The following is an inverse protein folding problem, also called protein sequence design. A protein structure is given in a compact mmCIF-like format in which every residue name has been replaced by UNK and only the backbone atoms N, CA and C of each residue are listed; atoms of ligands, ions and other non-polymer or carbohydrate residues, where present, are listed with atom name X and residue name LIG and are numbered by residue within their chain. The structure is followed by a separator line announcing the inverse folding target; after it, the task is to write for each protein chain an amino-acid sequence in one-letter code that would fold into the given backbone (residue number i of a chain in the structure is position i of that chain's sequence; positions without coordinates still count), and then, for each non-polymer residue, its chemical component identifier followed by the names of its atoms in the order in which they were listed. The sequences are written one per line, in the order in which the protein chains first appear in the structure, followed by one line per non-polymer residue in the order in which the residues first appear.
data_IF_584123925995
#
_entry.id   IF_584123925995
#
_cell.length_a   1.000
_cell.length_b   1.000
_cell.length_c   1.000
_cell.angle_alpha   90.00
_cell.angle_beta   90.00
_cell.angle_gamma   90.00
#
_symmetry.space_group_name_H-M   'P 1'
#
loop_
_entity.id
_entity.type
_entity.pdbx_description
1 polymer ?
#
# COMPACT_ATOMS: atom_id res chain seq x y z
N UNK A 1 18.10 -4.23 6.71
CA UNK A 1 17.60 -4.82 5.59
C UNK A 1 18.73 -3.85 4.35
N UNK A 2 19.15 -5.00 3.87
CA UNK A 2 19.97 -4.71 2.64
C UNK A 2 19.70 -3.79 1.56
N UNK A 3 20.27 -3.03 0.69
CA UNK A 3 19.29 -2.50 -0.26
C UNK A 3 20.23 -2.98 -1.44
N UNK A 4 20.76 -3.82 -1.42
CA UNK A 4 21.56 -4.63 -2.37
C UNK A 4 20.28 -5.26 -3.55
N UNK A 5 21.41 -5.69 -4.34
CA UNK A 5 20.94 -7.17 -5.86
C UNK A 5 20.06 -7.99 -4.69
N UNK A 6 20.74 -8.36 -3.62
CA UNK A 6 19.82 -9.63 -2.64
C UNK A 6 18.67 -9.33 -2.08
N UNK A 7 18.55 -8.06 -1.99
CA UNK A 7 16.88 -7.46 -1.18
C UNK A 7 16.06 -7.17 -2.43
N UNK A 8 16.67 -7.07 -3.81
CA UNK A 8 15.47 -7.01 -4.43
C UNK A 8 15.28 -8.13 -5.10
N UNK A 9 16.40 -9.01 -5.07
CA UNK A 9 15.98 -10.63 -5.86
C UNK A 9 14.54 -10.78 -4.34
N UNK A 10 14.92 -10.68 -3.29
CA UNK A 10 14.08 -11.17 -2.76
C UNK A 10 12.52 -10.57 -2.27
N UNK A 11 13.07 -9.27 -2.69
CA UNK A 11 11.48 -8.89 -3.19
C UNK A 11 10.95 -9.55 -4.07
N UNK A 12 11.32 -9.42 -5.21
CA UNK A 12 10.73 -9.84 -6.55
C UNK A 12 10.09 -11.42 -6.32
N UNK A 13 11.05 -12.32 -5.35
CA UNK A 13 9.96 -13.57 -5.16
C UNK A 13 9.34 -13.05 -3.65
N UNK A 14 8.89 -11.99 -3.38
CA UNK A 14 8.12 -12.01 -2.03
C UNK A 14 6.40 -12.14 -2.25
N UNK A 15 5.39 -11.86 -1.91
CA UNK A 15 4.01 -11.79 -2.21
C UNK A 15 3.61 -10.75 -2.43
N UNK A 16 4.23 -9.49 -1.52
CA UNK A 16 4.05 -8.18 -2.45
C UNK A 16 4.54 -7.69 -3.60
N UNK A 17 5.65 -8.64 -4.54
CA UNK A 17 5.47 -8.05 -5.70
C UNK A 17 4.57 -8.64 -6.55
N UNK A 18 4.17 -9.68 -6.34
CA UNK A 18 2.30 -10.32 -6.86
C UNK A 18 1.44 -9.21 -6.58
N UNK A 19 1.26 -8.66 -5.69
CA UNK A 19 0.32 -7.54 -5.05
C UNK A 19 0.08 -6.51 -5.97
N UNK A 20 1.37 -5.41 -5.67
CA UNK A 20 1.73 -4.75 -7.00
C UNK A 20 1.46 -5.13 -8.18
N UNK A 21 2.08 -5.79 -8.83
CA UNK A 21 1.57 -6.42 -10.39
C UNK A 21 0.39 -6.14 -11.18
N UNK A 22 -0.65 -6.49 -9.35
CA UNK A 22 -2.21 -7.09 -9.76
C UNK A 22 -2.44 -5.59 -9.86
N UNK A 23 -2.24 -4.79 -8.29
CA UNK A 23 -2.53 -3.10 -8.28
C UNK A 23 -2.11 -2.29 -9.47
N UNK A 24 -0.46 -2.62 -10.16
CA UNK A 24 -0.16 -2.04 -10.84
C UNK A 24 -1.42 -2.04 -12.49
N UNK A 25 -2.00 -3.12 -12.91
CA UNK A 25 -2.33 -2.86 -13.40
C UNK A 25 -4.44 -1.92 -13.58
N UNK A 26 -4.48 -2.41 -12.36
CA UNK A 26 -6.17 -1.27 -11.70
C UNK A 26 -5.87 -0.05 -11.69
N UNK A 27 -4.63 0.20 -11.47
CA UNK A 27 -4.23 2.08 -11.38
C UNK A 27 -3.80 3.10 -12.73
N UNK A 28 -4.74 3.92 -12.52
CA UNK A 28 -4.57 4.90 -13.59
C UNK A 28 -4.13 6.40 -13.04
N UNK A 29 -3.65 7.53 -14.01
CA UNK A 29 -3.87 8.84 -13.29
C UNK A 29 -2.09 9.14 -12.53
N UNK A 30 -2.88 9.87 -11.31
CA UNK A 30 -2.31 10.29 -10.42
C UNK A 30 -1.85 9.73 -9.31
N UNK A 31 -0.93 8.65 -8.79
CA UNK A 31 -1.20 7.82 -7.44
C UNK A 31 0.23 8.19 -6.76
N UNK A 32 -0.94 7.89 -5.02
CA UNK A 32 0.34 8.04 -3.89
C UNK A 32 0.79 6.77 -3.51
N UNK A 33 1.57 6.07 -3.35
CA UNK A 33 2.04 4.86 -2.83
C UNK A 33 2.51 4.94 -1.48
N UNK A 34 2.13 4.84 -0.30
CA UNK A 34 2.37 5.16 1.02
C UNK A 34 2.46 3.76 1.94
N UNK A 35 4.03 4.12 2.66
CA UNK A 35 5.04 3.09 2.53
C UNK A 35 5.67 2.29 1.40
N UNK A 36 6.64 3.28 0.87
CA UNK A 36 6.79 2.83 -0.29
C UNK A 36 8.12 1.89 -0.61
N UNK A 37 8.88 1.72 0.54
CA UNK A 37 9.33 1.00 0.51
C UNK A 37 11.20 1.69 0.21
N UNK A 38 11.92 0.41 -0.46
CA UNK A 38 12.86 0.51 -1.59
C UNK A 38 12.42 0.74 -3.23
N UNK A 39 11.32 1.72 -2.70
CA UNK A 39 10.82 1.77 -4.53
C UNK A 39 10.42 0.92 -5.49
N UNK A 40 10.64 -0.33 -5.33
CA UNK A 40 10.24 -0.79 -6.67
C UNK A 40 8.82 -1.17 -6.97
N UNK A 41 7.78 -1.03 -5.73
CA UNK A 41 6.36 -1.54 -6.33
C UNK A 41 5.95 -0.10 -6.60
N UNK A 42 6.55 1.28 -5.90
CA UNK A 42 6.26 2.31 -6.69
C UNK A 42 6.79 2.43 -8.11
N UNK A 43 7.72 1.81 -8.63
CA UNK A 43 7.76 1.60 -10.35
C UNK A 43 7.01 1.05 -10.88
N UNK A 44 6.44 -0.34 -10.22
CA UNK A 44 5.62 -0.91 -10.81
C UNK A 44 4.46 -0.44 -11.48
N UNK A 45 3.56 -0.01 -10.11
CA UNK A 45 2.90 1.23 -10.33
C UNK A 45 2.91 2.30 -11.60
N UNK A 46 4.01 2.44 -11.49
CA UNK A 46 4.19 3.73 -12.93
C UNK A 46 4.04 3.10 -14.32
N UNK A 47 4.09 1.89 -14.31
CA UNK A 47 3.40 1.45 -15.35
C UNK A 47 2.27 1.84 -16.19
N UNK A 48 1.53 2.22 -15.38
CA UNK A 48 -0.24 2.36 -16.32
C UNK A 48 -0.27 4.04 -15.78
N UNK A 49 0.34 4.35 -14.40
CA UNK A 49 -0.44 5.37 -13.86
C UNK A 49 0.36 6.45 -14.74
N UNK A 50 0.08 8.06 -14.92
CA UNK A 50 0.25 9.14 -15.24
C UNK A 50 1.42 9.41 -14.37
N UNK A 51 1.45 9.51 -12.95
CA UNK A 51 2.32 9.68 -12.29
C UNK A 51 2.45 8.90 -10.86
N UNK A 52 3.42 8.75 -10.15
CA UNK A 52 3.46 7.87 -9.05
C UNK A 52 4.76 8.35 -8.01
N UNK A 53 3.96 9.39 -6.67
CA UNK A 53 4.86 9.62 -5.87
C UNK A 53 4.87 8.34 -4.56
N UNK A 54 5.98 8.08 -4.21
CA UNK A 54 6.34 6.84 -2.91
C UNK A 54 6.56 7.55 -1.83
N UNK A 55 6.15 7.71 -0.62
CA UNK A 55 5.68 8.12 0.82
C UNK A 55 6.10 7.06 1.59
N UNK A 56 7.83 7.35 1.77
CA UNK A 56 8.40 6.84 3.34
C UNK A 56 9.38 7.21 4.46
N UNK A 57 8.95 6.85 5.67
CA UNK A 57 9.14 7.50 6.50
C UNK A 57 10.70 7.05 6.85
N UNK A 58 11.34 5.63 6.49
CA UNK A 58 12.97 4.96 6.59
C UNK A 58 13.61 6.27 5.26
N UNK A 59 14.48 7.12 6.02
CA UNK A 59 15.20 7.57 4.87
C UNK A 59 15.98 7.24 4.48
N UNK A 60 16.71 5.53 4.74
CA UNK A 60 17.43 5.06 3.96
C UNK A 60 16.93 4.34 2.97
N UNK A 61 15.82 3.42 2.98
CA UNK A 61 14.61 2.90 1.94
C UNK A 61 14.33 3.84 1.00
N UNK A 62 14.05 5.36 1.40
CA UNK A 62 13.64 6.36 0.56
C UNK A 62 14.93 6.97 -0.61
N UNK A 63 16.18 7.15 0.35
CA UNK A 63 16.87 7.28 -0.71
C UNK A 63 17.80 6.67 -1.74
N UNK A 64 17.49 5.24 -1.19
CA UNK A 64 17.78 3.90 -2.34
C UNK A 64 16.69 3.97 -3.22
N UNK A 65 14.94 4.46 -2.76
CA UNK A 65 14.22 4.20 -4.02
C UNK A 65 14.34 5.60 -4.79
N UNK A 66 14.89 6.52 -4.36
CA UNK A 66 14.84 7.83 -5.27
C UNK A 66 15.91 7.52 -6.05
N UNK A 67 17.45 7.49 -5.92
CA UNK A 67 18.46 6.75 -6.49
C UNK A 67 18.36 6.11 -7.40
N UNK A 68 17.01 4.93 -7.43
CA UNK A 68 16.69 4.03 -7.99
C UNK A 68 16.01 3.48 -8.94
N UNK A 69 14.97 4.75 -9.02
CA UNK A 69 13.40 4.45 -9.65
C UNK A 69 12.91 5.97 -10.09
N UNK A 70 14.26 6.92 -9.35
CA UNK A 70 13.14 8.23 -9.13
C UNK A 70 13.08 8.78 -11.14
N UNK A 71 12.55 9.21 -12.06
CA UNK A 71 12.48 9.82 -13.16
C UNK A 71 11.36 10.72 -13.21
N UNK A 72 10.60 10.99 -14.59
CA UNK A 72 9.92 12.38 -14.94
C UNK A 72 8.30 11.82 -14.28
N UNK A 73 8.10 10.70 -14.07
CA UNK A 73 6.98 10.11 -13.19
C UNK A 73 6.89 9.70 -12.10
N UNK A 74 7.87 8.90 -11.76
CA UNK A 74 8.30 8.72 -10.17
C UNK A 74 8.73 9.47 -9.43
N UNK A 75 8.85 9.73 -8.09
CA UNK A 75 9.09 10.71 -7.36
C UNK A 75 9.21 9.55 -5.75
N UNK A 76 10.45 10.00 -4.75
CA UNK A 76 9.94 9.60 -3.65
C UNK A 76 9.94 11.02 -2.68
N UNK A 77 9.57 11.19 -1.39
CA UNK A 77 9.14 11.97 -0.86
C UNK A 77 9.20 11.06 0.79
N UNK A 78 10.09 12.08 1.73
CA UNK A 78 9.72 11.50 3.28
C UNK A 78 8.43 11.72 3.57
N UNK A 79 7.50 10.56 4.35
CA UNK A 79 6.22 10.91 4.64
C UNK A 79 5.99 9.86 6.06
N UNK A 80 5.28 10.38 7.27
CA UNK A 80 4.65 9.68 8.05
C UNK A 80 2.94 9.91 7.62
N UNK A 81 2.08 9.15 7.03
CA UNK A 81 1.33 9.02 6.84
C UNK A 81 -0.06 9.53 7.86
N UNK A 82 0.22 9.43 8.71
CA UNK A 82 -0.66 9.98 10.25
C UNK A 82 -0.18 11.19 10.59
N UNK A 83 0.97 12.08 9.89
CA UNK A 83 1.80 13.31 10.44
C UNK A 83 1.98 14.39 9.12
N UNK A 84 1.90 13.63 8.09
CA UNK A 84 2.46 14.82 6.39
C UNK A 84 0.89 15.42 6.68
N UNK A 85 1.25 16.84 6.05
CA UNK A 85 0.64 17.72 5.48
C UNK A 85 -0.20 17.25 4.36
N UNK A 86 -1.07 17.22 3.52
CA UNK A 86 -2.21 16.66 2.86
C UNK A 86 -2.07 18.04 1.74
N UNK A 87 -1.15 18.36 0.79
CA UNK A 87 -1.53 19.50 0.21
C UNK A 87 -1.55 19.03 -1.80
N UNK A 88 -1.17 17.89 -1.82
CA UNK A 88 -1.74 16.61 -3.31
C UNK A 88 -3.00 15.94 -3.18
N UNK A 89 -3.31 15.77 -4.36
CA UNK A 89 -5.00 14.98 -4.67
C UNK A 89 -4.37 13.77 -5.77
N UNK A 90 -5.41 13.38 -5.47
CA UNK A 90 -4.39 11.75 -6.10
C UNK A 90 -5.78 10.77 -6.98
N UNK A 91 -6.01 10.16 -8.11
CA UNK A 91 -7.00 9.17 -8.16
C UNK A 91 -6.26 7.96 -7.52
N UNK A 92 -5.93 7.42 -7.17
CA UNK A 92 -5.60 6.37 -6.39
C UNK A 92 -4.27 6.57 -5.18
N UNK A 93 -4.74 5.84 -4.00
CA UNK A 93 -3.87 6.07 -3.09
C UNK A 93 -3.65 4.49 -2.79
N UNK A 94 -2.38 4.13 -2.72
CA UNK A 94 -2.07 2.51 -2.03
C UNK A 94 -1.52 2.12 -0.61
N UNK A 95 -1.65 1.99 -0.23
CA UNK A 95 -0.92 1.24 1.19
C UNK A 95 -0.72 -0.61 1.12
N UNK A 96 0.59 -0.95 0.47
CA UNK A 96 1.17 -2.61 0.40
C UNK A 96 1.62 -2.72 1.71
N UNK A 97 1.02 -3.35 2.91
CA UNK A 97 1.37 -4.49 3.66
C UNK A 97 1.70 -3.16 4.68
N UNK A 98 1.56 -2.01 5.10
CA UNK A 98 1.81 -0.92 5.79
C UNK A 98 0.55 -0.71 7.11
N UNK A 99 -0.74 -0.87 6.95
CA UNK A 99 -1.38 -0.69 8.35
C UNK A 99 -1.53 -1.13 9.41
N UNK A 100 -0.88 -2.36 9.06
CA UNK A 100 -0.24 -3.20 10.31
C UNK A 100 0.79 -2.53 11.25
N UNK A 101 1.13 -1.99 10.71
CA UNK A 101 2.36 -1.35 11.16
C UNK A 101 2.06 0.34 12.09
N UNK A 102 0.87 0.62 11.65
CA UNK A 102 0.21 1.86 12.27
C UNK A 102 -0.56 1.62 13.52
N UNK A 103 0.00 2.19 15.04
CA UNK A 103 -0.73 1.92 16.03
C UNK A 103 -2.43 3.34 15.68
N UNK A 104 -2.05 4.12 15.16
CA UNK A 104 -3.58 5.10 14.77
C UNK A 104 -3.35 4.67 13.37
N UNK A 105 -4.47 3.28 13.37
CA UNK A 105 -5.03 2.99 11.88
C UNK A 105 -5.76 3.56 11.15
N UNK A 106 -6.69 4.26 12.16
CA UNK A 106 -8.15 5.19 11.86
C UNK A 106 -7.50 6.65 11.11
N UNK A 107 -6.76 6.90 12.07
CA UNK A 107 -5.74 8.56 11.80
C UNK A 107 -5.15 8.05 10.22
N UNK A 108 -4.80 6.79 10.21
CA UNK A 108 -4.01 6.68 8.98
C UNK A 108 -4.62 7.07 7.71
N UNK A 109 -5.73 6.23 7.51
CA UNK A 109 -6.83 5.74 6.76
C UNK A 109 -8.02 7.41 6.40
N UNK A 110 -8.38 7.87 7.54
CA UNK A 110 -8.62 9.37 7.43
C UNK A 110 -7.63 9.92 6.31
N UNK A 111 -6.23 10.01 6.81
CA UNK A 111 -5.19 10.98 5.99
C UNK A 111 -5.43 10.16 4.23
N UNK A 112 -5.37 9.11 4.34
CA UNK A 112 -5.44 8.61 2.66
C UNK A 112 -6.77 8.85 2.03
N UNK A 113 -7.85 8.86 2.85
CA UNK A 113 -8.56 9.35 2.21
C UNK A 113 -8.55 10.85 1.81
N UNK A 114 -8.10 11.86 2.43
CA UNK A 114 -8.12 13.43 2.82
C UNK A 114 -6.81 13.47 1.48
N UNK A 115 -6.05 12.22 0.77
CA UNK A 115 -5.23 12.11 -0.51
C UNK A 115 -5.77 11.66 -1.42
N UNK A 116 -7.14 11.87 -1.74
CA UNK A 116 -7.79 11.45 -3.12
C UNK A 116 -8.56 11.98 -3.18
N UNK A 117 -8.79 12.36 -4.27
CA UNK A 117 -10.03 13.12 -5.49
C UNK A 117 -10.92 12.69 -5.38
N UNK A 118 -12.21 13.58 -5.18
CA UNK A 118 -13.64 12.75 -5.20
C UNK A 118 -13.51 11.52 -6.33
N UNK A 119 -13.84 10.64 -5.67
CA UNK A 119 -14.17 9.55 -6.57
C UNK A 119 -12.89 8.64 -6.52
N UNK A 120 -11.85 9.25 -6.00
CA UNK A 120 -10.63 8.33 -5.92
C UNK A 120 -10.99 7.29 -5.13
N UNK A 121 -9.88 6.16 -5.23
CA UNK A 121 -9.71 4.95 -4.74
C UNK A 121 -8.69 4.62 -4.14
N UNK A 122 -8.61 3.95 -2.98
CA UNK A 122 -7.96 3.39 -1.55
C UNK A 122 -7.78 2.11 -2.49
N UNK A 123 -6.28 1.58 -2.40
CA UNK A 123 -6.44 0.13 -2.32
C UNK A 123 -5.01 -0.25 -1.11
N UNK A 124 -5.49 -1.05 -0.44
CA UNK A 124 -4.80 -1.16 0.58
C UNK A 124 -4.27 -2.89 0.77
N UNK A 125 -3.81 -3.35 1.24
CA UNK A 125 -3.50 -4.85 1.73
C UNK A 125 -2.74 -5.12 3.13
N UNK A 126 -3.04 -6.31 3.45
CA UNK A 126 -2.26 -6.32 4.80
C UNK A 126 -2.49 -8.10 4.82
N UNK A 127 -1.89 -8.41 5.99
CA UNK A 127 -1.30 -9.95 6.37
C UNK A 127 -3.19 -10.17 7.27
N UNK A 128 -3.50 -11.56 7.27
CA UNK A 128 -4.93 -11.91 7.25
C UNK A 128 -4.15 -12.81 8.27
N UNK A 129 -5.05 -12.03 10.03
CA UNK A 129 -4.97 -12.81 10.84
C UNK A 129 -4.89 -14.38 11.37
N UNK A 130 -6.11 -14.48 10.52
CA UNK A 130 -6.88 -16.36 10.12
C UNK A 130 -5.82 -17.10 9.66
N UNK A 131 -5.21 -16.40 8.29
CA UNK A 131 -4.20 -17.37 7.99
C UNK A 131 -3.12 -18.00 8.48
N UNK A 132 -2.79 -19.07 8.33
CA UNK A 132 -1.70 -19.86 9.10
C UNK A 132 0.05 -19.37 8.59
N UNK A 133 -0.03 -18.19 8.19
CA UNK A 133 1.48 -17.32 8.21
C UNK A 133 1.85 -17.27 9.40
N UNK A 134 3.60 -16.81 9.58
CA UNK A 134 4.27 -17.11 10.53
C UNK A 134 4.10 -14.97 10.87
N UNK A 135 3.16 -14.93 11.84
CA UNK A 135 3.26 -13.47 12.54
C UNK A 135 4.45 -12.81 12.37
N UNK A 136 4.75 -11.76 11.95
CA UNK A 136 5.85 -10.50 11.65
C UNK A 136 6.06 -9.92 13.41
N UNK A 137 6.88 -9.86 14.27
CA UNK A 137 7.19 -8.96 15.61
C UNK A 137 7.21 -7.27 15.61
N UNK A 138 7.12 -7.26 13.91
CA UNK A 138 6.86 -5.71 13.41
C UNK A 138 5.52 -5.02 13.90
N UNK A 139 4.70 -6.33 13.61
CA UNK A 139 2.81 -5.97 13.66
C UNK A 139 2.31 -5.71 14.72
N UNK A 140 2.08 -4.34 14.58
CA UNK A 140 1.23 -3.75 15.85
C UNK A 140 -0.20 -4.15 15.77
N UNK A 141 -0.76 -4.47 14.72
CA UNK A 141 -2.15 -5.33 14.68
C UNK A 141 -2.05 -5.92 13.97
N UNK A 142 -2.77 -6.90 13.68
CA UNK A 142 -3.26 -7.84 12.87
C UNK A 142 -4.37 -7.72 12.05
N UNK A 143 -5.21 -8.44 11.09
CA UNK A 143 -6.70 -8.29 10.80
C UNK A 143 -7.39 -9.49 10.13
N UNK A 144 -8.18 -9.84 10.98
CA UNK A 144 -9.18 -10.53 10.16
C UNK A 144 -10.08 -10.08 8.77
N UNK A 145 -10.87 -10.67 8.03
CA UNK A 145 -11.49 -9.55 6.67
C UNK A 145 -12.49 -8.58 7.41
N UNK A 146 -12.88 -9.01 7.94
CA UNK A 146 -14.59 -8.83 8.72
C UNK A 146 -13.19 -7.12 9.86
N UNK A 147 -12.64 -7.42 10.24
CA UNK A 147 -12.61 -6.61 11.29
C UNK A 147 -11.72 -5.54 10.23
N UNK A 148 -10.75 -6.03 8.96
CA UNK A 148 -10.70 -4.89 8.15
C UNK A 148 -11.57 -3.79 7.39
N UNK A 149 -12.73 -4.70 7.06
CA UNK A 149 -13.94 -4.48 6.62
C UNK A 149 -14.65 -3.21 7.32
N UNK A 150 -14.58 -3.54 8.99
CA UNK A 150 -15.79 -2.32 10.13
C UNK A 150 -14.43 -1.21 9.76
N UNK A 151 -13.05 -1.37 9.63
CA UNK A 151 -11.94 -0.23 10.19
C UNK A 151 -12.40 0.83 9.04
N UNK A 152 -12.06 -0.10 7.78
CA UNK A 152 -12.55 0.73 6.64
C UNK A 152 -13.51 1.21 5.88
N UNK A 153 -14.85 0.70 6.52
CA UNK A 153 -16.27 1.09 6.56
C UNK A 153 -16.51 2.53 7.44
N UNK A 154 -15.96 2.31 8.51
CA UNK A 154 -15.79 3.42 9.66
C UNK A 154 -15.34 5.63 8.62
N UNK A 155 -14.57 4.97 7.44
CA UNK A 155 -14.20 6.19 6.64
C UNK A 155 -14.66 6.38 5.23
N UNK A 156 -14.90 5.05 4.27
CA UNK A 156 -15.12 4.82 3.50
C UNK A 156 -16.40 4.04 3.08
N UNK A 157 -16.89 4.75 2.24
CA UNK A 157 -18.59 4.52 1.77
C UNK A 157 -18.59 3.36 1.60
N UNK A 158 -17.54 2.94 0.16
CA UNK A 158 -17.90 1.81 -0.56
C UNK A 158 -16.42 0.92 -0.01
N UNK A 159 -16.47 -0.14 0.53
CA UNK A 159 -15.30 -1.27 1.05
C UNK A 159 -15.85 -2.51 0.29
N UNK A 160 -14.76 -2.81 -0.72
CA UNK A 160 -14.87 -4.07 -1.31
C UNK A 160 -13.70 -5.31 -0.53
N UNK A 161 -13.97 -6.18 -0.06
CA UNK A 161 -12.52 -7.09 0.67
C UNK A 161 -12.35 -7.94 -0.75
N UNK A 162 -11.12 -8.00 -1.03
CA UNK A 162 -10.50 -9.46 -2.21
C UNK A 162 -9.39 -10.16 -1.74
N UNK A 163 -9.02 -10.68 -2.46
CA UNK A 163 -7.52 -11.86 -2.78
C UNK A 163 -6.82 -10.65 -3.25
N UNK A 164 -5.29 -11.47 -3.43
CA UNK A 164 -4.32 -10.45 -4.18
C UNK A 164 -4.53 -10.53 -5.90
N UNK A 165 -5.46 -11.32 -6.07
CA UNK A 165 -5.77 -10.80 -7.65
C UNK A 165 -7.24 -9.67 -7.64
N UNK A 166 -7.48 -9.24 -6.51
CA UNK A 166 -8.69 -8.02 -6.97
C UNK A 166 -10.00 -8.76 -7.25
N UNK A 167 -10.06 -10.20 -6.80
CA UNK A 167 -10.69 -11.00 -6.27
C UNK A 167 -11.60 -11.00 -5.49
N UNK A 168 -13.04 -11.31 -5.18
CA UNK A 168 -14.01 -11.47 -4.19
C UNK A 168 -13.43 -12.43 -3.37
N UNK A 169 -13.36 -12.62 -1.66
CA UNK A 169 -12.60 -13.38 -1.29
C UNK A 169 -13.30 -15.00 -0.73
N UNK A 170 -12.92 -15.97 -1.56
CA UNK A 170 -13.21 -17.43 -1.59
C UNK A 170 -13.36 -18.22 -0.39
N UNK A 171 -12.36 -17.57 0.48
CA UNK A 171 -12.32 -18.15 1.68
C UNK A 171 -11.64 -17.08 2.80
N UNK A 172 -12.41 -17.09 4.01
CA UNK A 172 -12.02 -15.82 5.05
C UNK A 172 -9.99 -16.57 5.27
N UNK A 173 -9.42 -17.11 5.01
CA UNK A 173 -8.46 -17.43 5.58
C UNK A 173 -7.10 -17.53 4.41
N UNK A 174 -7.75 -16.90 3.62
CA UNK A 174 -7.16 -16.20 2.33
C UNK A 174 -6.81 -14.89 2.68
N UNK A 175 -5.02 -15.42 2.57
CA UNK A 175 -3.77 -14.33 2.75
C UNK A 175 -2.96 -13.93 1.29
N UNK A 176 -2.59 -12.43 1.24
CA UNK A 176 -3.01 -11.56 2.34
C UNK A 176 -4.52 -10.79 1.84
N UNK A 177 -5.21 -9.81 2.36
CA UNK A 177 -6.57 -9.40 2.52
C UNK A 177 -6.25 -8.13 2.07
N UNK A 178 -7.06 -8.17 0.29
CA UNK A 178 -6.41 -6.64 -0.02
C UNK A 178 -7.87 -6.29 0.00
N UNK A 179 -8.26 -4.99 -0.12
CA UNK A 179 -9.45 -3.83 0.14
C UNK A 179 -9.26 -2.75 -0.79
N UNK A 180 -10.48 -2.82 -1.66
CA UNK A 180 -10.61 -1.20 -2.59
C UNK A 180 -11.64 -0.65 -1.97
N UNK A 181 -11.78 0.82 -1.76
CA UNK A 181 -12.62 2.23 -0.66
C UNK A 181 -12.40 2.87 -1.57
N UNK A 182 -13.79 3.25 -1.85
CA UNK A 182 -14.12 5.07 -2.21
C UNK A 182 -15.28 5.41 -0.87
#
# INVERSE_FOLDING_TARGET
MSYDLWGRLRYVLSPQFDIYEQVAKAVHGDVADVGSGTGLGTHLLARNAKSVIGYEIDDGARAFADRTFSNGRVSFLSGDVTKMFIGLKFDFVTMIDVIEHIRDDYLALEKAKQMLLPNGTLIISTPNRLSRYRKSDYHVREYAPEELRLLLSSVFDNVGIADYKLKPLESEYTNPILAVCQ
#
